data_IF_817176758310
#
_entry.id   IF_817176758310
#
_cell.length_a   1.000
_cell.length_b   1.000
_cell.length_c   1.000
_cell.angle_alpha   90.00
_cell.angle_beta   90.00
_cell.angle_gamma   90.00
#
_symmetry.space_group_name_H-M   'P 1'
#
loop_
_entity.id
_entity.type
_entity.pdbx_description
1 polymer ?
#
# COMPACT_ATOMS: atom_id res chain seq x y z
N UNK A 1 25.50 1.08 4.98
CA UNK A 1 24.61 1.88 3.51
C UNK A 1 24.33 3.55 4.33
N UNK A 2 24.44 4.32 3.40
CA UNK A 2 24.01 5.51 3.83
C UNK A 2 22.75 5.81 4.07
N UNK A 3 22.38 5.82 5.26
CA UNK A 3 20.72 5.59 5.86
C UNK A 3 19.31 6.50 5.19
N UNK A 4 19.40 7.14 4.08
CA UNK A 4 18.83 7.74 3.08
C UNK A 4 17.43 6.69 2.81
N UNK A 5 16.49 7.41 3.65
CA UNK A 5 14.87 6.80 3.49
C UNK A 5 14.30 7.77 2.22
N UNK A 6 14.03 6.83 1.43
CA UNK A 6 13.68 7.40 -0.25
C UNK A 6 12.28 6.54 -0.28
N UNK A 7 11.19 7.29 -1.10
CA UNK A 7 9.92 6.56 -1.54
C UNK A 7 10.38 5.56 -2.57
N UNK A 8 9.70 4.37 -2.39
CA UNK A 8 9.81 3.21 -3.85
C UNK A 8 8.57 3.51 -4.36
N UNK A 9 7.89 3.55 -5.22
CA UNK A 9 6.99 3.04 -6.24
C UNK A 9 6.57 2.08 -6.75
N UNK A 10 5.89 0.82 -6.40
CA UNK A 10 5.44 -0.45 -6.85
C UNK A 10 4.31 -0.03 -7.54
N UNK A 11 4.23 -0.45 -9.06
CA UNK A 11 3.65 -0.20 -10.06
C UNK A 11 3.54 -1.78 -10.61
N UNK A 12 1.81 -2.20 -10.36
CA UNK A 12 1.56 -3.31 -11.17
C UNK A 12 0.62 -3.37 -11.89
N UNK A 13 0.70 -4.11 -13.07
CA UNK A 13 -0.10 -4.13 -14.35
C UNK A 13 -0.54 -5.54 -15.26
N UNK A 14 -0.88 -5.48 -15.89
CA UNK A 14 -1.07 -6.54 -16.75
C UNK A 14 -1.64 -6.27 -18.21
N UNK A 15 -2.87 -6.55 -18.84
CA UNK A 15 -3.29 -6.45 -20.09
C UNK A 15 -3.27 -4.97 -20.73
N UNK A 16 -2.44 -4.87 -21.30
CA UNK A 16 -2.46 -2.73 -21.56
C UNK A 16 -1.28 -2.10 -20.90
N UNK A 17 -0.47 -3.26 -19.63
CA UNK A 17 0.34 -2.62 -19.24
C UNK A 17 1.69 -1.90 -19.58
N UNK A 18 2.19 -2.26 -20.95
CA UNK A 18 3.35 -2.04 -21.22
C UNK A 18 2.92 -0.59 -21.99
N UNK A 19 1.95 -0.35 -22.88
CA UNK A 19 1.46 0.72 -23.21
C UNK A 19 1.20 2.08 -21.75
N UNK A 20 0.85 1.26 -20.70
CA UNK A 20 0.72 2.13 -19.66
C UNK A 20 2.00 2.23 -18.60
N UNK A 21 2.75 1.74 -18.69
CA UNK A 21 4.10 1.80 -18.18
C UNK A 21 4.81 2.81 -19.09
N UNK A 22 4.79 2.59 -20.12
CA UNK A 22 5.44 3.85 -21.30
C UNK A 22 5.37 5.29 -20.99
N UNK A 23 3.77 5.15 -21.40
CA UNK A 23 3.22 6.62 -20.55
C UNK A 23 3.41 6.83 -19.36
N UNK A 24 3.55 6.52 -18.24
CA UNK A 24 4.04 7.08 -17.12
C UNK A 24 5.45 7.05 -16.68
N UNK A 25 6.29 6.07 -17.53
CA UNK A 25 7.56 6.74 -17.39
C UNK A 25 8.26 8.18 -18.46
N UNK A 26 7.55 7.89 -19.36
CA UNK A 26 7.75 8.90 -20.62
C UNK A 26 7.47 10.80 -19.70
N UNK A 27 6.21 10.57 -19.09
CA UNK A 27 6.52 11.72 -18.00
C UNK A 27 7.04 12.28 -16.56
N UNK A 28 7.38 11.02 -16.58
CA UNK A 28 8.39 11.02 -15.04
C UNK A 28 9.45 11.76 -15.34
N UNK A 29 9.74 12.67 -14.61
CA UNK A 29 11.58 13.31 -14.24
C UNK A 29 12.39 12.03 -13.91
N UNK A 30 14.21 12.13 -14.04
CA UNK A 30 14.77 11.12 -14.32
C UNK A 30 15.58 11.55 -12.89
N UNK A 31 14.92 12.90 -11.90
CA UNK A 31 15.75 12.94 -10.85
C UNK A 31 14.69 13.39 -9.79
N UNK A 32 13.84 12.36 -9.82
CA UNK A 32 12.44 12.33 -8.90
C UNK A 32 12.83 12.11 -7.13
N UNK A 33 13.94 11.34 -6.82
CA UNK A 33 14.38 11.22 -5.68
C UNK A 33 13.41 9.43 -5.29
N UNK A 34 12.39 9.27 -6.18
CA UNK A 34 12.19 7.74 -5.72
C UNK A 34 12.49 6.70 -6.53
N UNK A 35 12.31 5.42 -6.18
CA UNK A 35 12.95 4.24 -7.06
C UNK A 35 11.49 3.82 -7.66
N UNK A 36 11.62 3.03 -8.73
CA UNK A 36 10.16 2.21 -9.33
C UNK A 36 10.52 1.36 -9.60
N UNK A 37 9.87 -0.01 -9.30
CA UNK A 37 9.44 -1.25 -9.29
C UNK A 37 8.28 -2.10 -10.00
N UNK A 38 8.36 -2.38 -10.97
CA UNK A 38 7.37 -2.81 -12.19
C UNK A 38 6.98 -4.15 -12.27
N UNK A 39 5.53 -4.26 -11.83
CA UNK A 39 5.43 -5.86 -11.67
C UNK A 39 4.04 -6.08 -13.01
N UNK A 40 5.02 -6.95 -14.00
CA UNK A 40 4.23 -7.34 -15.09
C UNK A 40 3.49 -8.46 -14.68
N UNK A 41 2.32 -9.31 -15.35
CA UNK A 41 2.06 -9.98 -15.73
C UNK A 41 2.64 -10.83 -16.96
N UNK A 42 3.74 -11.43 -16.86
CA UNK A 42 4.47 -11.91 -18.20
C UNK A 42 3.97 -13.59 -18.04
N UNK A 43 4.16 -13.73 -19.32
CA UNK A 43 3.95 -15.26 -19.37
C UNK A 43 5.52 -16.08 -19.14
N UNK A 44 5.75 -16.90 -18.38
CA UNK A 44 6.58 -18.02 -17.63
C UNK A 44 7.23 -18.58 -18.71
N UNK A 45 7.02 -18.83 -19.83
CA UNK A 45 7.79 -19.97 -20.95
C UNK A 45 8.48 -19.03 -21.86
N UNK A 46 8.30 -17.69 -21.56
CA UNK A 46 9.15 -16.93 -23.13
C UNK A 46 10.11 -15.98 -22.39
N UNK A 47 10.80 -15.43 -23.00
CA UNK A 47 12.03 -14.17 -22.34
C UNK A 47 11.01 -12.96 -22.16
N UNK A 48 11.42 -11.82 -21.51
CA UNK A 48 10.79 -10.78 -21.22
C UNK A 48 11.99 -10.27 -22.40
N UNK A 49 11.23 -9.11 -22.83
CA UNK A 49 11.74 -7.83 -23.35
C UNK A 49 11.60 -6.62 -23.10
N UNK A 50 10.81 -6.26 -22.17
CA UNK A 50 9.85 -5.11 -21.08
C UNK A 50 10.75 -4.47 -20.76
N UNK A 51 12.21 -4.87 -20.47
CA UNK A 51 13.06 -3.91 -19.66
C UNK A 51 14.00 -3.15 -20.73
N UNK A 52 13.78 -3.69 -21.88
CA UNK A 52 14.63 -3.05 -22.70
C UNK A 52 14.08 -2.65 -23.57
N UNK A 53 12.57 -2.53 -23.98
CA UNK A 53 11.54 -1.69 -24.61
C UNK A 53 11.32 -0.58 -23.57
N UNK A 54 11.09 -0.48 -22.38
CA UNK A 54 10.90 0.53 -21.28
C UNK A 54 12.31 1.51 -21.40
N UNK A 55 13.42 0.82 -21.19
CA UNK A 55 14.57 1.95 -21.53
C UNK A 55 14.44 2.99 -22.43
N UNK A 56 13.65 2.75 -23.72
CA UNK A 56 13.94 3.85 -24.65
C UNK A 56 12.83 4.66 -24.50
N UNK A 57 11.97 4.48 -23.07
CA UNK A 57 10.76 5.33 -22.46
C UNK A 57 11.30 6.44 -21.90
N UNK A 58 12.35 6.42 -20.99
CA UNK A 58 13.17 7.11 -19.78
C UNK A 58 14.92 7.25 -20.29
N UNK A 59 15.63 8.08 -19.66
CA UNK A 59 16.70 8.00 -19.07
C UNK A 59 17.47 7.24 -17.69
N UNK A 60 16.56 7.57 -17.02
CA UNK A 60 16.47 6.40 -15.57
C UNK A 60 17.17 5.04 -16.54
N UNK A 61 18.04 4.55 -15.10
CA UNK A 61 18.50 3.02 -15.34
C UNK A 61 16.95 1.97 -15.44
N UNK A 62 17.36 1.19 -16.45
CA UNK A 62 16.05 0.19 -16.08
C UNK A 62 16.43 -0.76 -16.08
N UNK A 63 16.34 -1.69 -15.37
CA UNK A 63 17.50 -3.10 -14.83
C UNK A 63 16.09 -4.27 -14.45
N UNK A 64 16.36 -5.14 -14.99
CA UNK A 64 15.96 -5.81 -15.09
C UNK A 64 16.50 -6.77 -13.56
N UNK A 65 15.82 -7.49 -12.47
CA UNK A 65 15.85 -7.54 -11.10
C UNK A 65 16.63 -9.06 -11.09
N UNK A 66 17.69 -9.14 -10.91
CA UNK A 66 18.32 -9.86 -10.01
C UNK A 66 18.01 -10.60 -8.30
N UNK A 67 18.31 -11.34 -7.75
CA UNK A 67 18.30 -12.08 -6.40
C UNK A 67 18.90 -11.20 -5.53
N UNK A 68 18.36 -10.24 -4.85
CA UNK A 68 19.35 -9.74 -3.90
C UNK A 68 19.39 -8.13 -4.20
N UNK A 69 18.81 -7.21 -5.61
CA UNK A 69 19.10 -6.26 -5.92
C UNK A 69 18.74 -5.42 -4.97
N UNK A 70 19.40 -4.16 -4.71
CA UNK A 70 19.47 -2.81 -3.62
C UNK A 70 18.36 -2.03 -4.38
N UNK A 71 17.80 -1.72 -4.02
CA UNK A 71 16.92 -0.52 -4.56
C UNK A 71 17.70 0.27 -4.59
N UNK A 72 17.75 1.69 -5.56
CA UNK A 72 18.24 3.05 -5.54
C UNK A 72 17.26 3.96 -5.79
N UNK A 73 17.36 5.31 -5.56
CA UNK A 73 16.72 6.07 -6.36
C UNK A 73 16.81 6.57 -7.49
N UNK A 74 15.44 6.57 -8.09
CA UNK A 74 15.87 7.24 -9.55
C UNK A 74 15.75 6.01 -11.26
N UNK A 75 16.09 5.01 -10.85
CA UNK A 75 16.04 3.34 -10.85
C UNK A 75 14.18 3.07 -11.25
N UNK A 76 14.58 2.44 -12.09
CA UNK A 76 13.33 1.81 -12.77
C UNK A 76 14.14 0.09 -12.49
N UNK A 77 13.34 -0.89 -11.90
CA UNK A 77 13.18 -2.16 -11.69
C UNK A 77 12.06 -2.98 -11.84
N UNK A 78 12.56 -4.24 -13.19
CA UNK A 78 11.06 -4.96 -14.03
C UNK A 78 11.45 -5.97 -13.41
N UNK A 79 10.26 -6.78 -12.97
CA UNK A 79 10.02 -7.98 -12.66
C UNK A 79 10.60 -9.07 -14.00
N UNK A 80 11.62 -10.08 -13.25
CA UNK A 80 11.60 -10.85 -14.60
C UNK A 80 10.93 -11.85 -14.85
N UNK A 81 10.83 -13.11 -16.13
CA UNK A 81 9.36 -13.53 -16.34
C UNK A 81 9.54 -14.94 -15.39
N UNK A 82 8.73 -15.54 -14.89
CA UNK A 82 8.25 -17.09 -13.62
C UNK A 82 9.07 -16.56 -12.38
N UNK A 83 8.83 -15.41 -11.82
CA UNK A 83 9.42 -15.03 -10.54
C UNK A 83 8.36 -14.85 -9.60
N UNK A 84 8.31 -14.70 -8.70
CA UNK A 84 7.79 -14.00 -7.44
C UNK A 84 8.86 -13.46 -6.87
N UNK A 85 8.40 -11.52 -6.55
CA UNK A 85 9.57 -10.54 -6.24
C UNK A 85 8.68 -10.25 -4.88
N UNK A 86 9.65 -9.84 -4.01
CA UNK A 86 9.21 -9.22 -2.91
C UNK A 86 10.38 -7.89 -2.03
N UNK A 87 9.75 -6.73 -1.36
CA UNK A 87 11.38 -6.13 -0.93
C UNK A 87 11.13 -6.35 0.41
N UNK A 88 12.56 -6.51 0.95
CA UNK A 88 13.48 -7.00 2.62
C UNK A 88 14.30 -5.57 2.47
N UNK A 89 14.09 -5.16 3.54
CA UNK A 89 14.93 -3.62 4.20
C UNK A 89 15.98 -3.46 2.88
N UNK A 90 14.45 -3.00 1.76
CA UNK A 90 15.51 -2.16 0.54
C UNK A 90 16.03 -2.83 -0.71
N UNK A 91 16.06 -4.02 -0.19
CA UNK A 91 16.34 -5.35 -0.90
C UNK A 91 15.21 -6.14 -2.17
N UNK A 92 15.27 -5.81 -3.13
CA UNK A 92 14.44 -6.78 -4.11
C UNK A 92 14.72 -8.59 -3.77
N UNK A 93 13.80 -9.39 -3.32
CA UNK A 93 14.12 -10.83 -3.47
C UNK A 93 13.59 -11.74 -4.45
N UNK A 94 14.06 -12.62 -4.94
CA UNK A 94 13.30 -13.81 -6.22
C UNK A 94 13.17 -14.90 -5.69
N UNK A 95 11.78 -15.39 -5.84
CA UNK A 95 11.81 -17.09 -5.76
C UNK A 95 10.45 -16.96 -6.71
N UNK A 96 10.58 -18.54 -6.90
CA UNK A 96 10.22 -19.71 -8.18
C UNK A 96 8.61 -19.32 -8.07
N UNK A 97 8.05 -18.78 -9.25
CA UNK A 97 6.41 -18.66 -9.01
C UNK A 97 6.28 -19.70 -8.76
N UNK A 98 4.92 -19.91 -7.78
CA UNK A 98 4.41 -21.28 -7.38
C UNK A 98 4.17 -22.38 -8.88
N UNK A 99 4.08 -23.07 -8.34
CA UNK A 99 3.72 -24.11 -9.28
C UNK A 99 1.78 -24.49 -9.62
N UNK A 100 1.42 -23.93 -8.46
CA UNK A 100 -0.39 -24.06 -8.00
C UNK A 100 -0.46 -23.22 -7.61
N UNK A 101 -1.79 -23.14 -7.67
CA UNK A 101 -2.67 -21.69 -6.69
C UNK A 101 -2.94 -20.82 -7.42
N UNK A 102 -3.98 -19.90 -7.29
CA UNK A 102 -3.92 -18.09 -7.77
C UNK A 102 -2.50 -17.52 -7.62
N UNK A 103 -1.74 -17.05 -8.80
CA UNK A 103 -0.40 -16.34 -8.33
C UNK A 103 -0.47 -14.72 -8.67
N UNK A 104 -0.96 -14.31 -7.33
CA UNK A 104 -1.07 -13.06 -7.34
C UNK A 104 0.09 -11.89 -6.93
N UNK A 105 1.45 -11.85 -7.78
CA UNK A 105 2.47 -10.97 -7.84
C UNK A 105 2.21 -9.76 -7.47
N UNK A 106 1.48 -8.95 -7.39
CA UNK A 106 1.26 -7.20 -7.37
C UNK A 106 0.76 -7.17 -6.10
N UNK A 107 -0.07 -8.29 -5.74
CA UNK A 107 -0.82 -8.08 -4.16
C UNK A 107 0.14 -8.45 -3.26
N UNK A 108 1.17 -9.87 -3.72
CA UNK A 108 2.35 -10.13 -3.11
C UNK A 108 3.14 -9.40 -2.50
N UNK A 109 3.79 -8.25 -3.72
CA UNK A 109 4.85 -7.42 -3.71
C UNK A 109 4.16 -6.45 -3.06
N UNK A 110 3.16 -5.53 -3.13
CA UNK A 110 2.56 -4.61 -2.33
C UNK A 110 2.34 -5.05 -1.04
N UNK A 111 2.06 -5.93 -0.59
CA UNK A 111 1.94 -6.73 1.04
C UNK A 111 3.41 -6.20 1.40
N UNK A 112 4.55 -6.70 0.81
CA UNK A 112 6.06 -6.69 1.26
C UNK A 112 6.57 -5.12 1.33
N UNK A 113 6.01 -4.10 0.21
CA UNK A 113 6.67 -2.99 0.25
C UNK A 113 5.46 -1.95 1.37
N UNK A 114 4.55 -2.29 1.57
CA UNK A 114 3.57 -2.07 2.26
C UNK A 114 4.48 -2.13 4.12
N UNK A 115 5.15 -3.32 4.55
CA UNK A 115 5.97 -3.78 5.68
C UNK A 115 6.64 -3.34 5.53
N UNK A 116 7.64 -3.13 4.04
CA UNK A 116 9.23 -2.59 4.66
C UNK A 116 9.03 -1.11 4.73
N UNK A 117 8.27 -0.38 3.88
CA UNK A 117 9.02 1.26 4.03
C UNK A 117 7.69 1.97 4.43
N UNK A 118 6.17 1.09 5.00
CA UNK A 118 5.48 2.17 5.23
C UNK A 118 4.88 3.00 5.22
N UNK A 119 5.23 4.24 5.19
CA UNK A 119 4.57 5.95 5.09
C UNK A 119 5.42 5.64 3.42
N UNK A 120 6.41 5.21 3.31
CA UNK A 120 7.26 5.53 2.14
C UNK A 120 6.89 4.60 0.89
N UNK A 121 5.91 3.78 1.43
CA UNK A 121 5.15 2.73 -0.03
C UNK A 121 4.03 3.47 -0.65
N UNK A 122 4.44 3.71 -2.20
CA UNK A 122 3.31 3.95 -3.12
C UNK A 122 3.30 2.31 -3.95
N UNK A 123 1.94 2.80 -4.12
CA UNK A 123 1.14 1.73 -5.02
C UNK A 123 0.33 2.17 -5.99
N UNK A 124 0.69 1.46 -7.07
CA UNK A 124 -0.04 2.20 -8.50
C UNK A 124 -0.15 0.99 -9.24
N UNK A 125 -1.64 0.98 -9.63
CA UNK A 125 -2.22 -0.57 -10.28
C UNK A 125 -2.77 0.48 -11.79
N UNK A 126 -2.05 -0.28 -12.71
CA UNK A 126 -2.66 0.44 -14.15
C UNK A 126 -3.39 -0.74 -14.69
N UNK A 127 -3.75 -0.83 -16.00
CA UNK A 127 -4.66 -1.44 -16.86
C UNK A 127 -4.00 -2.73 -16.92
N UNK A 128 -5.45 -3.37 -16.43
CA UNK A 128 -5.08 -4.97 -16.50
C UNK A 128 -6.77 -5.55 -16.70
N UNK A 129 -6.58 -7.20 -16.24
CA UNK A 129 -8.24 -7.72 -16.20
C UNK A 129 -8.47 -8.94 -15.62
N UNK A 130 -7.53 -8.39 -14.34
CA UNK A 130 -8.12 -9.57 -13.27
C UNK A 130 -7.87 -8.18 -12.04
N UNK A 131 -8.31 -8.98 -10.65
CA UNK A 131 -8.56 -8.06 -9.38
C UNK A 131 -6.45 -8.23 -8.61
N UNK A 132 -6.07 -8.56 -9.24
CA UNK A 132 -4.24 -8.44 -8.60
C UNK A 132 -3.70 -6.66 -8.32
N UNK A 133 -3.38 -6.81 -7.28
CA UNK A 133 -3.13 -5.19 -6.82
C UNK A 133 -3.86 -4.40 -5.85
N UNK A 134 -5.20 -5.10 -5.93
CA UNK A 134 -6.17 -4.12 -4.78
C UNK A 134 -6.18 -4.47 -4.08
N UNK A 135 -5.84 -5.81 -3.43
CA UNK A 135 -5.82 -5.69 -1.67
C UNK A 135 -4.18 -5.13 -1.17
N UNK A 136 -3.41 -5.53 -1.91
CA UNK A 136 -2.20 -4.51 -1.75
C UNK A 136 -2.26 -3.52 -1.51
N UNK A 137 -2.62 -2.21 -2.52
CA UNK A 137 -3.61 -1.02 -1.99
C UNK A 137 -4.04 -0.87 -0.87
N UNK A 138 -4.77 -1.71 -0.50
CA UNK A 138 -5.28 -1.51 0.80
C UNK A 138 -4.65 -2.13 1.46
N UNK A 139 -3.72 -2.36 1.78
CA UNK A 139 -2.52 -2.48 2.83
C UNK A 139 -1.24 -1.36 2.92
N UNK A 140 -0.95 -1.09 1.73
CA UNK A 140 -0.47 -0.09 1.29
C UNK A 140 -0.81 1.34 2.29
N UNK A 141 -2.19 0.96 1.67
CA UNK A 141 -2.80 3.10 2.39
C UNK A 141 -2.91 2.71 3.86
N UNK A 142 -2.86 0.97 4.57
CA UNK A 142 -3.12 1.29 5.94
C UNK A 142 -1.88 1.33 6.54
N UNK A 143 -0.37 0.66 6.04
CA UNK A 143 0.60 1.00 6.29
C UNK A 143 0.99 2.80 6.25
N UNK A 144 0.43 3.54 5.89
CA UNK A 144 0.50 5.01 5.65
C UNK A 144 0.86 5.26 4.05
N UNK A 145 1.00 4.51 3.68
CA UNK A 145 1.52 5.10 1.99
C UNK A 145 0.28 5.77 1.41
N UNK A 146 0.73 5.89 0.15
CA UNK A 146 -0.24 6.50 -0.71
C UNK A 146 -0.70 5.18 -1.86
N UNK A 147 -2.14 5.35 -2.67
CA UNK A 147 -2.79 4.25 -3.84
C UNK A 147 -2.71 5.43 -4.96
N UNK A 148 -2.17 4.64 -5.72
CA UNK A 148 -2.96 5.07 -7.11
C UNK A 148 -3.78 4.11 -8.01
N UNK A 149 -4.67 4.34 -8.74
CA UNK A 149 -5.21 3.37 -10.26
C UNK A 149 -5.00 4.45 -11.43
N UNK A 150 -4.96 4.05 -12.64
CA UNK A 150 -5.47 4.75 -13.69
C UNK A 150 -6.53 4.21 -13.82
N UNK A 151 -7.00 5.66 -14.34
CA UNK A 151 -8.68 6.01 -14.81
C UNK A 151 -9.13 5.28 -16.13
N UNK A 152 -9.85 5.32 -15.93
CA UNK A 152 -10.68 4.25 -16.73
C UNK A 152 -10.82 4.43 -18.59
N UNK A 153 -10.65 5.64 -18.80
CA UNK A 153 -10.90 6.32 -20.30
C UNK A 153 -9.40 5.65 -20.73
N UNK A 154 -8.01 6.26 -19.68
CA UNK A 154 -7.15 5.77 -20.64
C UNK A 154 -6.66 4.25 -20.43
N UNK A 155 -7.38 3.22 -19.49
CA UNK A 155 -7.07 2.12 -19.63
C UNK A 155 -7.59 1.13 -20.81
N UNK A 156 -6.76 0.50 -21.65
CA UNK A 156 -6.97 -0.40 -22.49
C UNK A 156 -7.99 -1.38 -22.04
N UNK A 157 -7.71 -2.12 -20.71
CA UNK A 157 -8.22 -2.85 -20.18
C UNK A 157 -8.53 -2.44 -17.94
N UNK A 158 -9.60 -2.13 -18.03
CA UNK A 158 -9.79 -1.31 -17.29
C UNK A 158 -10.39 -2.29 -15.96
N UNK A 159 -10.09 -3.93 -16.00
CA UNK A 159 -10.41 -4.59 -15.06
C UNK A 159 -9.53 -4.15 -13.46
N UNK A 160 -8.85 -4.55 -13.52
CA UNK A 160 -7.42 -4.22 -12.92
C UNK A 160 -7.95 -2.59 -12.05
N UNK A 161 -7.30 -1.84 -12.27
CA UNK A 161 -7.85 0.03 -12.01
C UNK A 161 -9.28 -0.34 -11.46
N UNK A 162 -10.03 -0.95 -11.91
CA UNK A 162 -11.82 -0.51 -11.37
C UNK A 162 -12.02 -1.34 -10.19
N UNK A 163 -11.19 -2.51 -10.13
CA UNK A 163 -11.12 -3.57 -8.55
C UNK A 163 -10.56 -2.88 -7.99
N UNK A 164 -9.55 -2.41 -7.76
CA UNK A 164 -8.86 -1.30 -7.09
C UNK A 164 -9.34 -0.21 -6.96
N UNK A 165 -10.36 0.92 -7.49
CA UNK A 165 -10.83 1.63 -6.92
C UNK A 165 -11.94 1.06 -6.22
N UNK A 166 -12.32 0.21 -6.57
CA UNK A 166 -14.18 -0.49 -5.66
C UNK A 166 -13.84 -0.92 -4.37
N UNK A 167 -12.49 -0.72 -4.26
CA UNK A 167 -12.29 -1.19 -2.75
C UNK A 167 -12.12 0.07 -1.98
N UNK A 168 -12.15 1.62 -1.78
CA UNK A 168 -12.34 2.50 -1.28
C UNK A 168 -11.29 3.13 -0.84
N UNK A 169 -9.92 2.27 -1.47
CA UNK A 169 -8.47 2.76 -0.74
C UNK A 169 -7.32 3.17 -2.07
N UNK A 170 -8.14 3.38 -2.76
CA UNK A 170 -7.57 4.66 -3.63
C UNK A 170 -7.13 5.92 -3.50
N UNK A 171 -6.42 6.78 -3.43
CA UNK A 171 -6.28 8.19 -3.04
C UNK A 171 -6.95 8.66 -4.50
N UNK A 172 -6.18 8.07 -5.52
CA UNK A 172 -6.37 9.25 -6.63
C UNK A 172 -6.04 7.92 -7.78
N UNK A 173 -7.37 8.20 -8.63
CA UNK A 173 -7.88 7.71 -9.97
C UNK A 173 -7.00 8.76 -11.34
N UNK A 174 -6.25 8.21 -11.70
CA UNK A 174 -5.85 9.29 -13.11
C UNK A 174 -5.10 8.52 -14.27
N UNK A 175 -4.80 9.37 -15.47
CA UNK A 175 -4.28 8.76 -16.40
C UNK A 175 -2.89 8.88 -16.30
N UNK A 176 -1.92 7.98 -16.80
CA UNK A 176 -0.43 7.57 -16.50
C UNK A 176 0.40 8.76 -16.12
N UNK A 177 0.04 9.50 -17.46
CA UNK A 177 0.54 11.19 -17.46
C UNK A 177 0.52 12.09 -16.04
N UNK A 178 -0.87 11.76 -15.73
CA UNK A 178 -1.25 12.49 -14.34
C UNK A 178 -0.99 11.76 -13.18
N UNK A 179 -0.71 10.92 -12.81
CA UNK A 179 -0.15 10.10 -11.73
C UNK A 179 1.27 9.72 -12.22
N UNK A 180 2.25 10.12 -12.93
CA UNK A 180 3.19 11.07 -12.82
C UNK A 180 3.55 12.55 -12.40
N UNK A 181 2.72 12.99 -12.81
CA UNK A 181 3.14 14.47 -12.39
C UNK A 181 2.23 15.02 -10.87
N UNK A 182 1.68 13.46 -10.37
CA UNK A 182 1.01 13.82 -8.78
C UNK A 182 2.14 13.08 -7.74
N UNK A 183 2.83 11.97 -8.55
CA UNK A 183 3.76 11.53 -7.66
C UNK A 183 5.04 12.56 -7.75
N UNK A 184 5.22 13.23 -8.86
CA UNK A 184 6.13 14.67 -8.61
C UNK A 184 5.80 15.81 -7.99
N UNK A 185 4.71 15.56 -7.36
CA UNK A 185 3.95 16.81 -6.40
C UNK A 185 4.10 16.26 -5.05
N UNK A 186 3.41 14.90 -4.73
CA UNK A 186 3.49 14.03 -3.20
C UNK A 186 4.87 14.32 -2.89
N UNK A 187 5.97 13.98 -3.70
CA UNK A 187 7.12 13.73 -3.05
C UNK A 187 7.61 14.88 -2.64
N UNK A 188 7.62 16.25 -3.13
CA UNK A 188 7.86 17.43 -1.99
C UNK A 188 7.57 17.87 -0.93
N UNK A 189 6.39 16.70 -0.96
CA UNK A 189 5.61 16.98 0.67
C UNK A 189 6.69 16.79 2.02
N UNK A 190 6.85 17.57 2.84
CA UNK A 190 7.50 16.60 4.07
C UNK A 190 7.56 15.47 4.66
N UNK A 191 6.61 14.93 4.59
CA UNK A 191 5.49 13.49 4.65
C UNK A 191 6.22 11.91 4.24
N UNK A 192 6.73 12.90 2.94
CA UNK A 192 7.67 12.12 2.21
C UNK A 192 9.07 11.98 1.66
N UNK A 193 9.59 12.56 2.55
CA UNK A 193 10.82 13.14 2.43
C UNK A 193 11.23 13.08 4.23
N UNK A 194 11.30 12.03 5.07
CA UNK A 194 11.06 12.23 6.43
C UNK A 194 12.54 13.00 7.03
N UNK A 195 14.06 13.08 6.30
CA UNK A 195 15.29 13.87 6.74
C UNK A 195 14.31 15.31 6.77
N UNK A 196 13.52 15.99 6.07
CA UNK A 196 13.40 17.10 6.26
C UNK A 196 11.93 17.33 7.11
N UNK A 197 11.18 16.54 6.89
CA UNK A 197 9.87 16.39 7.87
C UNK A 197 10.59 16.60 9.27
N UNK A 198 11.47 16.06 9.82
CA UNK A 198 11.99 16.16 11.23
C UNK A 198 12.16 17.32 11.59
N UNK A 199 12.50 18.51 10.49
CA UNK A 199 13.10 19.99 10.85
C UNK A 199 11.34 20.82 10.78
N UNK A 200 10.85 20.43 9.72
CA UNK A 200 10.09 21.23 9.10
C UNK A 200 7.81 21.08 9.75
N UNK A 201 7.70 19.66 10.09
CA UNK A 201 6.64 19.56 10.76
C UNK A 201 6.33 19.75 12.54
N UNK A 202 5.74 20.56 12.51
CA UNK A 202 5.66 20.88 14.51
C UNK A 202 3.92 20.61 14.55
N UNK A 203 3.54 19.54 15.07
CA UNK A 203 2.12 18.93 15.47
C UNK A 203 2.49 19.80 16.86
N UNK A 204 1.63 20.98 16.79
CA UNK A 204 0.88 21.62 18.28
C UNK A 204 -0.02 20.74 18.86
N UNK A 205 0.16 20.79 20.25
CA UNK A 205 -0.60 19.88 21.00
C UNK A 205 -2.85 20.54 20.79
N UNK A 206 -2.58 22.06 20.07
CA UNK A 206 -3.94 22.55 20.38
C UNK A 206 -4.64 22.09 19.20
N UNK A 207 -3.81 21.80 18.06
CA UNK A 207 -3.98 21.69 16.48
C UNK A 207 -4.70 20.11 16.93
N UNK A 208 -3.62 19.18 17.70
CA UNK A 208 -4.13 17.82 17.45
C UNK A 208 -5.50 17.98 18.56
N UNK A 209 -6.05 18.24 19.60
CA UNK A 209 -7.09 18.93 20.31
C UNK A 209 -8.53 19.34 19.60
N UNK A 210 -8.18 20.05 18.37
CA UNK A 210 -8.95 20.81 17.34
C UNK A 210 -8.92 19.76 16.69
N UNK A 211 -8.56 18.98 16.03
CA UNK A 211 -8.76 17.83 15.01
C UNK A 211 -9.62 17.28 16.07
N UNK A 212 -8.99 16.23 17.20
CA UNK A 212 -10.01 15.33 17.79
C UNK A 212 -10.86 15.67 18.36
N UNK A 213 -11.47 17.02 18.68
CA UNK A 213 -12.52 17.49 18.87
C UNK A 213 -13.66 17.74 17.63
N UNK A 214 -13.08 17.91 15.96
CA UNK A 214 -14.47 17.75 15.24
C UNK A 214 -14.18 16.58 14.86
N UNK A 215 -13.48 15.61 14.73
CA UNK A 215 -13.62 13.99 14.79
C UNK A 215 -14.89 13.56 15.88
N UNK A 216 -15.08 14.13 16.86
CA UNK A 216 -15.81 13.78 17.89
C UNK A 216 -17.46 14.24 17.60
N UNK A 217 -17.29 15.64 17.10
CA UNK A 217 -18.24 16.16 16.78
C UNK A 217 -19.37 15.96 15.94
N UNK A 218 -18.46 15.27 15.06
CA UNK A 218 -18.77 14.45 13.41
C UNK A 218 -19.61 13.47 13.78
N UNK A 219 -18.48 12.49 14.28
CA UNK A 219 -18.50 11.09 14.06
C UNK A 219 -18.76 10.17 15.13
N UNK A 220 -19.14 10.72 16.66
CA UNK A 220 -19.10 10.46 18.06
C UNK A 220 -18.38 9.78 18.48
N UNK A 221 -17.10 9.26 17.46
CA UNK A 221 -15.71 8.60 18.34
C UNK A 221 -15.14 9.72 18.87
N UNK A 222 -14.65 8.94 19.95
CA UNK A 222 -13.23 9.60 20.50
C UNK A 222 -11.87 9.43 19.87
N UNK A 223 -11.37 9.99 19.66
CA UNK A 223 -9.93 9.77 19.10
C UNK A 223 -8.80 10.26 20.45
N UNK A 224 -9.03 10.81 21.55
CA UNK A 224 -8.20 11.17 22.63
C UNK A 224 -7.32 10.42 23.08
N UNK A 225 -7.71 8.84 23.54
CA UNK A 225 -6.70 7.66 23.70
C UNK A 225 -5.97 7.15 22.53
N UNK A 226 -6.22 7.40 21.88
CA UNK A 226 -5.81 6.60 19.90
C UNK A 226 -3.87 6.97 20.33
N UNK A 227 -4.00 5.96 19.91
CA UNK A 227 -2.44 5.71 19.67
C UNK A 227 -1.82 7.09 19.45
N UNK A 228 -0.85 7.56 19.37
CA UNK A 228 -0.42 9.02 18.92
C UNK A 228 0.39 9.38 17.80
N UNK A 229 1.49 7.88 18.06
CA UNK A 229 2.25 8.22 16.91
C UNK A 229 1.19 7.56 15.29
N UNK A 230 0.35 6.90 15.56
CA UNK A 230 -0.70 6.61 14.38
C UNK A 230 -1.40 7.66 13.83
N UNK A 231 -1.92 8.19 14.89
CA UNK A 231 -2.81 9.33 15.10
C UNK A 231 -1.90 10.36 14.14
N UNK A 232 -0.97 10.78 14.43
CA UNK A 232 -0.06 11.99 13.32
C UNK A 232 0.41 11.54 12.16
N UNK A 233 0.61 10.30 11.77
CA UNK A 233 1.20 9.85 10.52
C UNK A 233 -0.55 10.00 9.98
N UNK A 234 -1.45 9.36 10.30
CA UNK A 234 -2.88 9.62 9.17
C UNK A 234 -3.12 11.00 8.86
N UNK A 235 -2.70 12.13 10.08
CA UNK A 235 -2.91 13.13 9.98
C UNK A 235 -2.01 13.88 8.69
N UNK A 236 -0.75 13.57 9.06
CA UNK A 236 0.27 14.23 8.13
C UNK A 236 -0.14 13.58 6.66
N UNK A 237 -0.85 12.80 6.85
CA UNK A 237 -1.18 11.90 5.40
C UNK A 237 -1.49 12.65 4.67
N UNK A 238 -3.33 12.76 5.30
CA UNK A 238 -3.94 13.14 4.95
C UNK A 238 -4.05 15.10 4.37
N UNK A 239 -2.89 15.68 5.04
CA UNK A 239 -2.07 16.93 4.79
C UNK A 239 -1.72 16.91 3.54
N UNK A 240 -0.48 15.73 3.44
CA UNK A 240 0.10 15.55 2.32
C UNK A 240 -0.81 15.33 0.43
N UNK A 241 -1.70 14.70 0.98
CA UNK A 241 -2.87 14.64 0.04
C UNK A 241 -3.09 15.96 -0.57
N UNK A 242 -3.46 16.64 0.44
CA UNK A 242 -4.21 18.19 0.09
C UNK A 242 -3.28 19.22 0.26
N UNK A 243 -2.11 19.11 0.54
CA UNK A 243 -0.57 20.22 0.32
C UNK A 243 -1.17 21.41 1.33
N UNK A 244 -1.07 20.47 2.27
CA UNK A 244 -1.01 21.55 3.51
C UNK A 244 -0.12 20.92 4.54
N UNK A 245 0.54 22.16 4.83
CA UNK A 245 2.14 22.15 5.75
C UNK A 245 2.20 22.25 7.21
N UNK A 246 0.54 22.93 7.74
CA UNK A 246 0.81 23.11 8.60
C UNK A 246 -0.57 22.95 9.62
N UNK A 247 -0.68 22.29 10.56
CA UNK A 247 -2.30 21.85 11.29
C UNK A 247 -2.82 22.56 11.32
N UNK A 248 -2.62 23.74 11.94
CA UNK A 248 -3.54 25.08 12.09
C UNK A 248 -4.37 25.01 10.50
N UNK A 249 -3.99 25.12 8.78
CA UNK A 249 -4.41 25.04 8.11
C UNK A 249 -5.32 23.58 7.99
N UNK A 250 -5.17 22.55 8.25
CA UNK A 250 -5.93 21.45 8.43
C UNK A 250 -7.08 21.39 9.10
N UNK A 251 -6.88 22.05 10.08
CA UNK A 251 -8.05 22.32 11.24
C UNK A 251 -8.69 23.37 10.58
N UNK A 252 -8.50 24.64 10.19
CA UNK A 252 -9.41 25.27 9.40
C UNK A 252 -9.79 24.80 8.05
N UNK A 253 -9.54 24.07 7.18
CA UNK A 253 -10.07 23.37 6.44
C UNK A 253 -10.56 22.16 6.85
N UNK A 254 -11.05 21.55 7.59
CA UNK A 254 -11.77 20.51 8.28
C UNK A 254 -13.08 21.44 8.41
N UNK A 255 -12.98 22.24 8.84
CA UNK A 255 -14.24 23.22 9.49
C UNK A 255 -15.06 23.35 8.25
N UNK A 256 -14.95 23.53 7.15
CA UNK A 256 -15.86 24.02 5.94
C UNK A 256 -15.75 22.74 4.94
N UNK A 257 -15.25 21.65 4.99
CA UNK A 257 -14.61 20.61 4.36
C UNK A 257 -15.25 18.95 5.20
N UNK A 258 -16.98 18.67 5.12
CA UNK A 258 -16.96 17.99 6.14
C UNK A 258 -16.92 16.23 5.59
N UNK A 259 -16.62 16.06 4.05
CA UNK A 259 -15.96 14.94 3.04
C UNK A 259 -14.81 14.95 3.93
N UNK A 260 -13.86 15.86 4.03
CA UNK A 260 -12.91 15.57 4.93
C UNK A 260 -12.83 14.91 6.18
N UNK A 261 -13.56 15.30 7.05
CA UNK A 261 -13.85 15.18 8.24
C UNK A 261 -13.88 13.29 8.13
N UNK A 262 -15.13 13.08 7.18
CA UNK A 262 -15.35 12.03 7.06
C UNK A 262 -13.87 10.73 6.37
N UNK A 263 -13.34 11.33 5.59
CA UNK A 263 -12.35 11.14 5.05
C UNK A 263 -10.71 11.01 5.80
N UNK A 264 -10.31 11.48 6.95
CA UNK A 264 -10.21 11.21 8.35
C UNK A 264 -10.58 10.41 9.14
N UNK A 265 -11.84 10.58 9.00
CA UNK A 265 -12.19 9.26 9.94
C UNK A 265 -11.85 7.78 9.56
N UNK A 266 -12.36 7.43 8.34
CA UNK A 266 -12.09 6.34 7.70
C UNK A 266 -10.81 5.97 7.50
N UNK A 267 -9.86 7.03 7.23
CA UNK A 267 -8.08 7.04 7.52
C UNK A 267 -7.80 6.22 8.92
N UNK A 268 -8.16 7.22 9.54
CA UNK A 268 -7.60 6.79 10.95
C UNK A 268 -7.81 5.41 11.44
N UNK A 269 -9.34 5.06 11.03
CA UNK A 269 -9.82 3.62 11.30
C UNK A 269 -9.71 2.33 10.16
N UNK A 270 -8.42 2.58 9.22
CA UNK A 270 -8.46 1.87 8.15
C UNK A 270 -7.92 0.59 9.31
N UNK A 271 -8.28 -0.64 8.98
CA UNK A 271 -8.66 -1.84 9.97
C UNK A 271 -7.66 -2.51 8.32
N UNK A 272 -6.92 -3.04 8.47
CA UNK A 272 -6.77 -4.37 7.94
C UNK A 272 -6.66 -5.62 8.78
N UNK A 273 -7.30 -6.50 8.03
CA UNK A 273 -7.75 -7.75 8.41
C UNK A 273 -7.63 -8.56 7.54
N UNK A 274 -6.80 -10.40 7.47
CA UNK A 274 -6.61 -10.68 6.31
C UNK A 274 -7.31 -12.27 6.69
N UNK A 275 -7.74 -13.59 6.27
CA UNK A 275 -7.39 -14.55 6.44
C UNK A 275 -6.08 -14.93 6.43
N UNK A 276 -6.03 -15.82 7.57
CA UNK A 276 -4.82 -16.51 8.27
C UNK A 276 -3.55 -15.47 8.13
N UNK A 277 -4.20 -14.18 8.44
CA UNK A 277 -2.97 -13.11 8.71
C UNK A 277 -1.48 -13.40 9.18
N UNK A 278 -1.77 -14.11 10.49
CA UNK A 278 -0.26 -14.37 10.51
C UNK A 278 -0.46 -16.44 11.09
N UNK A 279 -0.05 -16.86 9.70
CA UNK A 279 -0.13 -18.21 9.39
C UNK A 279 0.17 -19.24 10.50
N UNK A 280 1.58 -18.78 11.47
CA UNK A 280 2.35 -19.56 12.18
C UNK A 280 1.22 -19.34 13.39
N UNK A 281 0.79 -18.55 13.45
CA UNK A 281 -0.24 -18.53 15.02
C UNK A 281 -1.30 -19.58 14.70
N UNK A 282 -2.60 -19.49 13.00
CA UNK A 282 -3.07 -20.71 13.41
C UNK A 282 -2.52 -21.95 13.28
N UNK A 283 -1.82 -22.26 12.84
CA UNK A 283 -0.97 -23.59 12.74
C UNK A 283 -0.21 -23.86 14.38
N UNK A 284 -0.06 -22.79 15.33
CA UNK A 284 0.06 -23.09 16.57
C UNK A 284 -1.05 -23.23 17.25
N UNK A 285 -2.00 -22.46 16.94
CA UNK A 285 -3.76 -22.83 17.48
C UNK A 285 -4.05 -23.95 17.22
N UNK A 286 -4.13 -24.78 16.30
CA UNK A 286 -4.29 -26.04 15.39
C UNK A 286 -3.66 -27.11 16.12
N UNK A 287 -1.85 -27.12 16.20
CA UNK A 287 -1.38 -27.92 16.63
C UNK A 287 -1.47 -27.86 18.04
N UNK A 288 -1.57 -27.00 19.12
CA UNK A 288 -0.70 -26.68 20.71
C UNK A 288 -2.34 -26.58 21.07
N UNK A 289 -2.93 -25.40 21.00
CA UNK A 289 -4.03 -24.84 21.20
C UNK A 289 -5.17 -25.67 21.58
N UNK A 290 -5.98 -25.88 19.98
CA UNK A 290 -6.89 -26.75 19.78
C UNK A 290 -7.13 -28.28 20.77
N UNK A 291 -5.94 -28.89 20.59
CA UNK A 291 -5.94 -30.08 21.46
C UNK A 291 -6.05 -30.12 23.13
N UNK A 292 -5.10 -28.77 23.57
CA UNK A 292 -5.12 -28.71 24.51
C UNK A 292 -6.47 -28.73 25.61
N UNK A 293 -6.98 -27.44 24.45
CA UNK A 293 -8.65 -27.22 25.44
C UNK A 293 -9.73 -28.20 24.61
N UNK A 294 -9.42 -29.21 24.56
CA UNK A 294 -10.43 -30.21 23.90
C UNK A 294 -9.55 -31.78 25.22
N UNK A 295 -8.41 -31.79 25.27
CA UNK A 295 -8.35 -33.13 25.86
C UNK A 295 -9.22 -33.54 27.01
N UNK A 296 -9.35 -32.67 27.84
CA UNK A 296 -10.32 -32.77 28.86
C UNK A 296 -12.14 -32.90 28.66
N UNK A 297 -12.37 -32.07 27.70
CA UNK A 297 -13.40 -32.16 27.32
C UNK A 297 -14.62 -33.04 27.18
N UNK A 298 -15.94 -33.29 27.72
CA UNK A 298 -17.32 -33.76 27.93
C UNK A 298 -18.06 -33.07 26.40
N UNK A 299 -18.70 -33.88 25.73
CA UNK A 299 -19.11 -33.34 25.04
C UNK A 299 -20.04 -32.72 25.07
N UNK A 300 -20.18 -31.83 26.44
CA UNK A 300 -21.35 -31.04 26.41
C UNK A 300 -20.91 -29.41 26.92
N UNK A 301 -19.48 -29.47 26.74
CA UNK A 301 -19.48 -28.02 27.02
C UNK A 301 -18.69 -27.16 26.07
N UNK A 302 -19.42 -26.23 25.40
CA UNK A 302 -18.96 -25.48 24.55
C UNK A 302 -17.74 -24.60 24.23
N UNK A 303 -16.81 -24.56 23.34
CA UNK A 303 -15.57 -24.02 23.24
C UNK A 303 -16.31 -22.51 23.16
N UNK A 304 -15.25 -21.20 23.77
CA UNK A 304 -15.88 -19.93 23.66
C UNK A 304 -14.26 -19.65 23.37
N UNK A 305 -14.43 -18.75 21.98
CA UNK A 305 -12.86 -17.57 21.42
C UNK A 305 -13.71 -16.59 21.55
N UNK A 306 -12.98 -15.35 21.85
CA UNK A 306 -13.37 -13.81 21.88
C UNK A 306 -11.79 -13.43 21.03
N UNK A 307 -12.37 -12.82 20.12
CA UNK A 307 -11.94 -11.86 18.71
C UNK A 307 -12.09 -10.49 19.06
N UNK A 308 -11.30 -9.56 19.93
CA UNK A 308 -11.80 -8.11 20.55
C UNK A 308 -11.55 -7.62 18.75
N UNK A 309 -11.68 -6.51 18.26
CA UNK A 309 -11.46 -5.56 16.85
C UNK A 309 -11.46 -6.42 15.56
N UNK A 310 -12.42 -7.01 15.93
CA UNK A 310 -12.37 -7.88 14.46
C UNK A 310 -12.50 -7.23 13.00
N UNK A 311 -12.70 -6.38 13.43
CA UNK A 311 -12.81 -5.44 11.56
C UNK A 311 -13.78 -5.93 10.70
N UNK A 312 -13.25 -6.24 9.51
CA UNK A 312 -14.37 -6.68 8.64
C UNK A 312 -14.12 -8.05 9.02
N UNK A 313 -13.92 -8.82 10.14
CA UNK A 313 -13.76 -10.35 10.73
C UNK A 313 -13.39 -11.55 9.68
N UNK A 314 -12.59 -11.61 8.98
CA UNK A 314 -11.51 -12.52 8.49
C UNK A 314 -10.89 -13.28 9.49
N UNK A 315 -10.43 -12.76 10.85
CA UNK A 315 -9.55 -13.17 11.95
C UNK A 315 -10.63 -14.11 12.39
N UNK A 316 -12.05 -13.51 12.80
CA UNK A 316 -12.86 -14.55 12.83
C UNK A 316 -13.49 -15.90 12.36
N UNK A 317 -13.48 -15.98 10.77
CA UNK A 317 -13.56 -16.80 9.94
C UNK A 317 -11.87 -17.80 10.33
N UNK A 318 -11.05 -16.90 10.02
CA UNK A 318 -9.72 -18.30 10.16
C UNK A 318 -9.79 -18.85 11.23
N UNK A 319 -10.04 -18.53 12.73
CA UNK A 319 -10.16 -19.24 13.63
C UNK A 319 -11.41 -20.17 13.45
N UNK A 320 -12.88 -19.86 12.79
CA UNK A 320 -13.61 -20.95 12.80
C UNK A 320 -13.48 -21.81 11.97
N UNK A 321 -12.50 -21.86 10.56
CA UNK A 321 -12.00 -22.48 9.89
C UNK A 321 -11.32 -23.60 10.48
N UNK A 322 -10.68 -23.05 11.54
CA UNK A 322 -9.31 -23.95 11.76
C UNK A 322 -9.52 -25.32 13.35
N UNK A 323 -11.16 -24.58 13.43
CA UNK A 323 -12.29 -25.67 14.33
C UNK A 323 -12.63 -26.84 14.00
#
# INVERSE_FOLDING_TARGET
MDGSTFPVVGIGASAGGLEAFTKLLRALAVDTGMAFVLIQHLNPEQPSLLSEILSRATSMSVIEVENGTAVEPNCVYVIPPNQKMLIQNGVLTLSTRPKSGHFLPINAFFYALAEDLGSMAIGVVLSGTDGDGALGLKAIKAAGGLAFAQDEESSQFPGMPRTAAATGMVDFILAPEEIAAELARVVRHPYLRPTIAQEVFTETEEGRLAVVSILYSATGVDFSQYKRPSFKRRLQRRMALLQLESIQDYVSYLGVHPEEVQALYQDVLISVTAFFRDPEVFEIFKSLVLPAITAEKTLTLPIRIWVPGCATGEEVYSLAICL
#
